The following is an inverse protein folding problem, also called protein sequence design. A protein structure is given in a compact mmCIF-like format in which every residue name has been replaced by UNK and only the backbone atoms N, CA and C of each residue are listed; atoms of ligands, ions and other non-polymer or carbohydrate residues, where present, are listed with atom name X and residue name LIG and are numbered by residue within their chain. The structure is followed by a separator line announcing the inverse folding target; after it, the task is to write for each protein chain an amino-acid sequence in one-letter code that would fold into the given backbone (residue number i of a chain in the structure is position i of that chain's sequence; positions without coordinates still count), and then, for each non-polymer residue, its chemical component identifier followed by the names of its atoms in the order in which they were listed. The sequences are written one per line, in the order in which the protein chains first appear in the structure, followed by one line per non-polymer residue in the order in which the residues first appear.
data_IF_190011299460
#
_entry.id   IF_190011299460
#
_cell.length_a   1.000
_cell.length_b   1.000
_cell.length_c   1.000
_cell.angle_alpha   90.00
_cell.angle_beta   90.00
_cell.angle_gamma   90.00
#
_symmetry.space_group_name_H-M   'P 1'
#
loop_
_entity.id
_entity.type
_entity.pdbx_description
1 polymer ?
#
# COMPACT_ATOMS: atom_id res chain seq x y z
N UNK A 1 -7.73 -34.24 -13.06
CA UNK A 1 -7.16 -33.01 -11.68
C UNK A 1 -6.03 -32.44 -12.19
N UNK A 2 -4.53 -32.75 -12.99
CA UNK A 2 -3.88 -32.44 -13.45
C UNK A 2 -5.16 -30.82 -14.95
N UNK A 3 -5.19 -31.48 -15.72
CA UNK A 3 -5.99 -31.10 -16.70
C UNK A 3 -7.10 -30.07 -16.06
N UNK A 4 -7.49 -30.11 -14.74
CA UNK A 4 -8.66 -29.01 -14.33
C UNK A 4 -7.38 -28.15 -13.85
N UNK A 5 -6.55 -28.28 -13.00
CA UNK A 5 -5.86 -26.95 -12.44
C UNK A 5 -5.14 -26.31 -13.89
N UNK A 6 -4.39 -27.11 -14.77
CA UNK A 6 -4.14 -26.65 -15.71
C UNK A 6 -5.61 -25.44 -16.19
N UNK A 7 -6.26 -25.96 -16.43
CA UNK A 7 -7.96 -24.97 -17.22
C UNK A 7 -8.11 -24.07 -16.46
N UNK A 8 -8.27 -24.36 -14.55
CA UNK A 8 -8.53 -22.87 -13.94
C UNK A 8 -7.28 -21.93 -14.03
N UNK A 9 -6.07 -22.25 -14.16
CA UNK A 9 -4.67 -21.11 -14.16
C UNK A 9 -5.24 -20.42 -15.86
N UNK A 10 -5.27 -20.98 -17.00
CA UNK A 10 -5.69 -20.64 -17.74
C UNK A 10 -6.74 -19.62 -17.85
N UNK A 11 -7.64 -20.00 -17.38
CA UNK A 11 -9.26 -19.05 -16.98
C UNK A 11 -8.63 -17.56 -15.99
N UNK A 12 -7.88 -17.67 -15.49
CA UNK A 12 -7.59 -16.73 -15.02
C UNK A 12 -7.39 -14.96 -15.92
N UNK A 13 -7.04 -15.81 -17.19
CA UNK A 13 -7.11 -14.63 -18.30
C UNK A 13 -7.73 -14.16 -18.95
N UNK A 14 -9.25 -14.92 -18.65
CA UNK A 14 -10.62 -14.91 -19.18
C UNK A 14 -11.07 -13.26 -19.21
N UNK A 15 -11.41 -13.20 -20.26
CA UNK A 15 -12.14 -11.51 -20.39
C UNK A 15 -13.16 -11.36 -19.92
N UNK A 16 -14.09 -12.38 -19.19
CA UNK A 16 -14.77 -12.22 -18.07
C UNK A 16 -14.39 -12.32 -16.67
N UNK A 17 -14.80 -11.19 -16.40
CA UNK A 17 -14.25 -10.92 -14.49
C UNK A 17 -14.84 -12.48 -13.90
N UNK A 18 -16.26 -12.82 -13.80
CA UNK A 18 -16.82 -13.85 -13.01
C UNK A 18 -15.93 -15.00 -13.17
N UNK A 19 -15.34 -15.44 -14.94
CA UNK A 19 -14.83 -16.68 -14.67
C UNK A 19 -13.44 -16.40 -14.42
N UNK A 20 -12.87 -15.45 -14.33
CA UNK A 20 -11.58 -15.34 -13.98
C UNK A 20 -11.59 -15.19 -11.98
N UNK A 21 -12.72 -15.25 -11.55
CA UNK A 21 -12.65 -14.76 -9.86
C UNK A 21 -13.44 -16.01 -9.61
N UNK A 22 -14.15 -17.08 -10.44
CA UNK A 22 -14.69 -18.43 -10.00
C UNK A 22 -12.80 -19.03 -10.19
N UNK A 23 -12.43 -19.21 -11.41
CA UNK A 23 -11.26 -19.73 -11.65
C UNK A 23 -10.10 -19.85 -10.01
N UNK A 24 -9.88 -18.52 -9.84
CA UNK A 24 -9.34 -18.28 -8.66
C UNK A 24 -9.98 -18.72 -7.33
N UNK A 25 -11.34 -18.54 -7.00
CA UNK A 25 -11.47 -18.99 -5.83
C UNK A 25 -11.63 -20.67 -5.71
N UNK A 26 -11.66 -21.08 -7.22
CA UNK A 26 -11.56 -22.64 -7.16
C UNK A 26 -10.05 -23.42 -6.89
N UNK A 27 -8.72 -22.47 -7.43
CA UNK A 27 -7.51 -22.52 -7.35
C UNK A 27 -6.90 -22.53 -5.93
N UNK A 28 -7.96 -21.40 -4.87
CA UNK A 28 -7.83 -21.04 -3.32
C UNK A 28 -8.58 -22.65 -2.49
N UNK A 29 -9.62 -23.04 -3.02
CA UNK A 29 -10.28 -24.14 -2.40
C UNK A 29 -9.40 -25.27 -2.71
N UNK A 30 -8.81 -25.84 -3.88
CA UNK A 30 -7.56 -27.05 -4.34
C UNK A 30 -7.02 -26.56 -3.40
N UNK A 31 -6.22 -26.00 -2.60
CA UNK A 31 -5.46 -25.64 -1.78
C UNK A 31 -3.72 -25.75 -2.33
N UNK A 32 -2.71 -25.65 -1.69
CA UNK A 32 -1.22 -26.10 -2.20
C UNK A 32 -0.90 -26.83 -3.40
N UNK A 33 -1.83 -27.68 -3.47
CA UNK A 33 -1.23 -28.48 -4.29
C UNK A 33 -1.43 -27.92 -6.46
N UNK A 34 -1.94 -26.75 -6.33
CA UNK A 34 -2.31 -25.79 -7.48
C UNK A 34 -0.97 -24.56 -8.06
N UNK A 35 -0.04 -24.62 -6.38
CA UNK A 35 0.74 -23.59 -6.89
C UNK A 35 2.55 -24.31 -8.08
N UNK A 36 2.67 -25.84 -8.36
CA UNK A 36 3.25 -25.69 -9.31
C UNK A 36 2.74 -25.47 -10.60
N UNK A 37 1.67 -25.94 -10.84
CA UNK A 37 1.38 -25.07 -12.36
C UNK A 37 0.86 -23.79 -12.04
N UNK A 38 0.32 -23.08 -11.10
CA UNK A 38 0.48 -21.53 -11.35
C UNK A 38 1.52 -21.03 -11.29
N UNK A 39 2.58 -21.42 -10.20
CA UNK A 39 3.95 -21.06 -10.83
C UNK A 39 4.59 -20.90 -11.74
N UNK A 40 4.58 -21.92 -12.69
CA UNK A 40 5.07 -22.17 -13.67
C UNK A 40 4.37 -21.33 -15.01
N UNK A 41 2.96 -21.16 -14.82
CA UNK A 41 2.79 -20.21 -15.60
C UNK A 41 2.31 -18.67 -15.25
N UNK A 42 2.30 -18.46 -14.07
CA UNK A 42 2.28 -16.84 -13.35
C UNK A 42 2.69 -16.04 -13.95
N UNK A 43 3.78 -15.84 -15.03
CA UNK A 43 4.61 -14.71 -15.40
C UNK A 43 4.44 -14.87 -16.88
N UNK A 44 3.14 -15.99 -17.68
CA UNK A 44 2.40 -15.66 -18.69
C UNK A 44 1.13 -15.23 -19.18
N UNK A 45 0.75 -14.82 -18.10
CA UNK A 45 -0.93 -14.28 -17.45
C UNK A 45 -0.09 -13.04 -18.01
N UNK A 46 -1.91 -12.31 -18.32
CA UNK A 46 -2.13 -11.44 -18.46
C UNK A 46 -1.74 -10.51 -16.95
N UNK A 47 -2.20 -8.98 -16.87
CA UNK A 47 -1.24 -8.38 -15.79
C UNK A 47 -3.04 -8.67 -14.54
N UNK A 48 -4.40 -8.57 -15.54
CA UNK A 48 -5.57 -8.89 -14.83
C UNK A 48 -4.82 -10.40 -13.65
N UNK A 49 -4.79 -11.36 -15.31
CA UNK A 49 -4.46 -13.23 -14.41
C UNK A 49 -3.25 -13.18 -13.50
N UNK A 50 -2.07 -11.88 -13.99
CA UNK A 50 -1.29 -12.08 -12.49
C UNK A 50 -1.79 -11.40 -11.37
N UNK A 51 -2.50 -10.51 -11.47
CA UNK A 51 -3.13 -10.14 -9.83
C UNK A 51 -4.16 -10.98 -9.07
N UNK A 52 -5.06 -11.98 -10.12
CA UNK A 52 -5.48 -12.95 -9.51
C UNK A 52 -4.50 -13.91 -9.40
N UNK A 53 -3.48 -14.26 -9.58
CA UNK A 53 -2.27 -15.47 -9.28
C UNK A 53 -1.92 -14.95 -7.96
N UNK A 54 -1.53 -13.36 -8.22
CA UNK A 54 -1.28 -13.17 -6.75
C UNK A 54 -1.76 -12.83 -5.28
N UNK A 55 -3.07 -12.97 -5.98
CA UNK A 55 -4.36 -13.17 -4.42
C UNK A 55 -4.31 -14.88 -4.02
N UNK A 56 -4.44 -15.69 -5.33
CA UNK A 56 -3.93 -17.30 -4.85
C UNK A 56 -2.60 -17.04 -3.81
N UNK A 57 -1.52 -17.00 -4.09
CA UNK A 57 -0.55 -17.21 -3.83
C UNK A 57 -0.61 -16.65 -1.90
N UNK A 58 -0.89 -15.47 -1.80
CA UNK A 58 -1.30 -14.43 -0.57
C UNK A 58 -2.53 -15.27 -0.15
N UNK A 59 -3.42 -15.67 -0.47
CA UNK A 59 -4.66 -16.43 0.16
C UNK A 59 -3.75 -17.99 0.77
N UNK A 60 -3.14 -18.57 0.07
CA UNK A 60 -2.68 -19.66 0.37
C UNK A 60 -1.39 -19.91 1.59
N UNK A 61 -0.80 -18.74 1.48
CA UNK A 61 0.22 -18.24 2.87
C UNK A 61 0.97 -19.59 2.72
N UNK A 62 1.36 -19.82 1.51
CA UNK A 62 2.98 -20.26 1.02
C UNK A 62 4.27 -19.69 0.74
N UNK A 63 5.61 -19.79 0.50
CA UNK A 63 6.71 -18.91 0.22
C UNK A 63 7.01 -19.31 -0.97
N UNK A 64 6.30 -20.45 -1.69
CA UNK A 64 6.77 -21.00 -3.15
C UNK A 64 7.04 -20.28 -4.37
N UNK A 65 5.82 -19.58 -4.26
CA UNK A 65 5.67 -18.34 -5.25
C UNK A 65 6.81 -17.17 -5.12
N UNK A 66 7.12 -17.40 -3.90
CA UNK A 66 8.43 -16.07 -4.16
C UNK A 66 9.47 -15.84 -5.17
N UNK A 67 9.69 -16.58 -5.80
CA UNK A 67 10.76 -16.03 -6.89
C UNK A 67 10.04 -15.59 -8.23
N UNK A 68 8.53 -16.12 -8.58
CA UNK A 68 7.40 -15.46 -9.59
C UNK A 68 7.61 -13.97 -8.97
N UNK A 69 6.89 -13.92 -7.57
CA UNK A 69 6.64 -12.64 -6.92
C UNK A 69 7.45 -11.76 -7.08
N UNK A 70 9.15 -12.05 -7.16
CA UNK A 70 10.16 -11.14 -7.39
C UNK A 70 10.25 -10.93 -8.60
N UNK A 71 10.04 -11.78 -9.33
CA UNK A 71 9.47 -11.59 -10.96
C UNK A 71 9.59 -10.37 -11.80
N UNK A 72 7.71 -10.52 -10.65
CA UNK A 72 6.32 -9.30 -11.15
C UNK A 72 6.75 -8.11 -10.18
N UNK A 73 7.58 -8.04 -9.76
CA UNK A 73 8.27 -6.48 -9.33
C UNK A 73 9.09 -5.78 -10.50
N UNK A 74 9.59 -6.59 -11.86
CA UNK A 74 9.71 -5.37 -12.68
C UNK A 74 8.79 -5.68 -14.24
N UNK A 75 7.11 -6.18 -13.19
CA UNK A 75 5.85 -5.93 -14.34
C UNK A 75 6.08 -4.17 -15.07
N UNK A 76 5.86 -4.16 -16.15
CA UNK A 76 5.15 -2.91 -16.81
C UNK A 76 3.84 -2.32 -16.02
N UNK A 77 3.10 -3.07 -15.27
CA UNK A 77 1.89 -2.84 -14.78
C UNK A 77 2.48 -2.33 -13.04
N UNK A 78 2.15 -1.17 -12.77
CA UNK A 78 2.66 -0.79 -11.62
C UNK A 78 1.75 -1.52 -10.70
N UNK A 79 0.31 -1.80 -10.89
CA UNK A 79 -0.33 -2.56 -10.06
C UNK A 79 -0.04 -3.71 -9.73
N UNK A 80 0.97 -4.21 -10.48
CA UNK A 80 1.26 -5.57 -10.43
C UNK A 80 2.57 -5.54 -9.76
N UNK A 81 3.34 -4.56 -9.82
CA UNK A 81 4.65 -4.32 -9.01
C UNK A 81 4.00 -4.03 -7.53
N UNK A 82 3.00 -3.52 -7.51
CA UNK A 82 2.28 -3.20 -6.04
C UNK A 82 1.88 -4.17 -5.33
N UNK A 83 0.68 -5.01 -5.84
CA UNK A 83 0.15 -6.60 -5.33
C UNK A 83 1.54 -7.81 -5.12
N UNK A 84 2.35 -7.47 -5.91
CA UNK A 84 3.64 -8.54 -5.80
C UNK A 84 4.57 -8.14 -4.31
N UNK A 85 4.81 -6.84 -3.95
CA UNK A 85 5.63 -6.20 -3.33
C UNK A 85 4.67 -6.15 -1.90
N UNK A 86 3.19 -6.38 -1.95
CA UNK A 86 2.38 -6.61 -1.02
C UNK A 86 2.41 -8.15 -0.33
N UNK A 87 2.82 -8.88 -1.24
CA UNK A 87 2.37 -10.23 -1.38
C UNK A 87 3.79 -10.63 -0.59
N UNK A 88 4.58 -10.62 -1.12
CA UNK A 88 5.90 -10.60 -0.45
C UNK A 88 6.76 -10.10 0.84
N UNK A 89 5.52 -9.38 1.64
CA UNK A 89 6.15 -8.83 2.92
C UNK A 89 4.80 -9.22 3.48
N UNK A 90 3.80 -10.22 3.15
CA UNK A 90 2.55 -10.85 3.84
C UNK A 90 3.19 -12.21 4.03
N UNK A 91 3.93 -13.11 2.88
CA UNK A 91 4.35 -14.27 2.77
C UNK A 91 5.69 -14.02 3.57
N UNK A 92 6.27 -12.90 4.38
CA UNK A 92 7.39 -12.67 4.96
C UNK A 92 8.90 -13.17 4.51
N UNK A 93 8.80 -13.05 2.67
CA UNK A 93 10.08 -13.58 1.77
C UNK A 93 11.20 -11.94 1.63
N UNK A 94 12.16 -12.41 3.05
CA UNK A 94 12.96 -11.41 3.54
C UNK A 94 14.11 -11.30 2.16
N UNK A 95 14.14 -12.15 1.59
CA UNK A 95 15.10 -12.10 0.38
C UNK A 95 14.65 -11.61 -1.02
N UNK A 96 13.80 -10.67 -0.95
CA UNK A 96 12.97 -10.39 -2.14
C UNK A 96 13.17 -8.27 -1.34
N UNK A 97 14.15 -8.11 -0.55
CA UNK A 97 13.98 -6.48 0.11
C UNK A 97 15.22 -6.05 -0.93
N UNK A 98 16.33 -6.50 -1.80
CA UNK A 98 17.08 -6.18 -2.95
C UNK A 98 16.22 -5.25 -4.07
N UNK A 99 15.40 -6.74 -4.14
CA UNK A 99 14.53 -6.12 -5.49
C UNK A 99 13.08 -5.43 -5.06
N UNK A 100 12.60 -5.00 -4.25
CA UNK A 100 12.18 -4.32 -3.68
C UNK A 100 12.42 -2.97 -3.68
N UNK A 101 13.94 -2.78 -3.14
CA UNK A 101 14.68 -1.55 -3.38
C UNK A 101 14.78 -1.18 -4.86
N UNK A 102 15.04 -2.29 -5.62
CA UNK A 102 15.23 -1.48 -7.16
C UNK A 102 14.18 -0.95 -7.50
N UNK A 103 12.51 -1.47 -7.64
CA UNK A 103 11.65 -1.45 -7.18
C UNK A 103 11.09 0.01 -6.89
N UNK A 104 11.37 -0.01 -6.34
CA UNK A 104 10.85 1.53 -5.13
C UNK A 104 12.08 2.73 -5.97
N UNK A 105 13.67 2.61 -6.23
CA UNK A 105 14.34 3.55 -7.17
C UNK A 105 13.69 3.89 -8.14
N UNK A 106 12.98 2.84 -8.38
CA UNK A 106 12.49 2.95 -10.30
C UNK A 106 11.14 3.48 -10.35
N UNK A 107 10.49 3.36 -9.00
CA UNK A 107 9.16 4.12 -9.25
C UNK A 107 9.84 5.73 -8.66
N UNK A 108 10.43 6.08 -7.90
CA UNK A 108 11.19 7.17 -7.32
C UNK A 108 11.72 8.12 -8.68
N UNK A 109 11.86 7.23 -9.24
CA UNK A 109 12.74 7.93 -11.15
C UNK A 109 11.35 8.19 -11.75
N UNK A 110 10.71 7.52 -11.99
CA UNK A 110 8.89 7.73 -12.77
C UNK A 110 8.53 9.47 -12.44
N UNK A 111 8.54 10.02 -11.06
CA UNK A 111 8.14 11.34 -10.79
C UNK A 111 6.88 11.35 -10.10
N UNK A 112 6.80 10.25 -10.32
CA UNK A 112 5.22 9.46 -9.47
C UNK A 112 5.35 10.40 -8.31
N UNK A 113 3.97 10.79 -7.42
CA UNK A 113 3.84 11.03 -6.01
C UNK A 113 4.20 10.33 -5.07
N UNK A 114 4.70 9.83 -3.95
CA UNK A 114 5.37 9.47 -2.96
C UNK A 114 4.35 8.51 -2.57
N UNK A 115 3.16 9.07 -2.54
CA UNK A 115 1.52 8.46 -2.01
C UNK A 115 0.98 8.33 -2.91
N UNK A 116 0.96 7.56 -4.14
CA UNK A 116 0.42 6.95 -5.61
C UNK A 116 0.81 5.68 -4.55
N UNK A 117 -0.15 4.85 -4.95
CA UNK A 117 -0.69 3.41 -4.36
C UNK A 117 0.73 2.21 -4.66
N UNK A 118 1.48 2.30 -5.79
CA UNK A 118 2.63 1.44 -5.97
C UNK A 118 3.54 1.84 -5.00
N UNK A 119 3.85 3.53 -4.52
CA UNK A 119 4.80 3.87 -3.84
C UNK A 119 4.68 3.35 -2.56
N UNK A 120 3.03 3.73 -1.81
CA UNK A 120 2.89 3.18 -1.06
C UNK A 120 3.29 1.85 -0.33
N UNK A 121 2.63 0.91 -1.09
CA UNK A 121 2.82 -0.79 -1.31
C UNK A 121 4.27 -1.22 -1.10
N UNK A 122 5.02 -0.53 -2.26
CA UNK A 122 6.52 -0.70 -2.14
C UNK A 122 7.05 -0.58 -0.44
N UNK A 123 6.88 1.01 0.13
CA UNK A 123 7.43 1.38 1.46
C UNK A 123 6.96 -0.12 2.21
N UNK A 124 5.72 -0.18 2.35
CA UNK A 124 4.77 -0.86 3.12
C UNK A 124 5.58 -2.44 3.29
N UNK A 125 6.03 -2.96 2.46
CA UNK A 125 6.72 -4.13 2.47
C UNK A 125 8.37 -4.03 2.61
N UNK A 126 8.87 -3.20 2.48
CA UNK A 126 10.00 -2.70 2.85
C UNK A 126 10.34 -2.51 4.65
N UNK A 127 9.09 -1.75 5.05
CA UNK A 127 8.79 -1.88 6.50
C UNK A 127 8.80 -3.53 6.95
N UNK A 128 7.47 -4.20 6.68
CA UNK A 128 7.49 -5.28 6.89
C UNK A 128 8.99 -5.96 7.13
N UNK A 129 9.15 -5.98 5.78
CA UNK A 129 10.76 -7.01 5.86
C UNK A 129 11.86 -6.37 6.64
N UNK A 130 11.60 -5.46 7.23
CA UNK A 130 12.75 -4.62 8.13
C UNK A 130 13.84 -3.90 7.34
N UNK A 131 13.17 -3.62 6.26
CA UNK A 131 14.83 -2.74 5.14
C UNK A 131 14.16 -1.53 5.35
N UNK A 132 13.17 -0.98 5.74
CA UNK A 132 12.53 0.53 6.25
C UNK A 132 12.07 0.53 7.48
N UNK A 133 12.41 1.49 8.32
CA UNK A 133 12.44 1.87 9.98
C UNK A 133 11.23 3.16 9.51
N UNK A 134 10.48 3.22 9.97
CA UNK A 134 9.34 4.72 10.22
C UNK A 134 9.59 4.74 11.85
N UNK A 135 9.70 6.32 12.04
CA UNK A 135 9.88 6.95 12.82
C UNK A 135 8.68 7.29 13.22
N UNK A 136 8.19 6.94 14.56
CA UNK A 136 6.81 7.13 15.16
C UNK A 136 7.35 8.13 16.22
N UNK A 137 6.93 9.01 16.25
CA UNK A 137 7.01 10.56 17.57
C UNK A 137 6.44 9.64 18.75
N UNK A 138 6.52 9.99 20.12
CA UNK A 138 6.16 9.03 21.02
C UNK A 138 4.86 9.63 21.43
N UNK A 139 4.75 10.87 21.12
CA UNK A 139 3.27 11.61 21.22
C UNK A 139 2.52 10.74 20.62
N UNK A 140 2.25 10.99 18.94
CA UNK A 140 1.60 10.28 18.33
C UNK A 140 1.72 8.95 18.74
N UNK A 141 2.34 7.85 19.40
CA UNK A 141 2.42 6.53 19.49
C UNK A 141 1.55 6.55 21.04
N UNK A 142 1.77 7.05 21.91
CA UNK A 142 0.75 7.11 23.04
C UNK A 142 -0.83 7.59 23.36
N UNK A 143 -1.28 8.33 21.50
CA UNK A 143 -2.27 8.64 21.15
C UNK A 143 -3.12 8.03 20.18
N UNK A 144 -2.66 6.95 20.27
CA UNK A 144 -3.31 5.71 19.28
C UNK A 144 -4.06 5.15 20.20
N UNK A 145 -5.16 4.43 19.00
CA UNK A 145 -6.07 3.63 20.02
C UNK A 145 -5.78 2.38 19.99
N UNK A 146 -5.59 1.82 21.14
CA UNK A 146 -4.50 0.74 21.72
C UNK A 146 -5.60 -0.68 21.81
N UNK A 147 -6.45 -0.44 20.67
CA UNK A 147 -7.57 -1.38 19.92
C UNK A 147 -7.95 -1.46 18.49
N UNK A 148 -7.18 -0.46 17.96
CA UNK A 148 -7.04 -0.29 16.60
C UNK A 148 -5.81 -1.49 15.98
N UNK A 149 -6.27 -2.40 15.00
CA UNK A 149 -5.58 -3.08 13.78
C UNK A 149 -6.09 -2.08 13.02
N UNK A 150 -5.44 -1.83 11.51
CA UNK A 150 -3.89 -1.98 11.91
C UNK A 150 -3.06 -0.83 13.12
N UNK A 151 -2.06 -1.11 13.53
CA UNK A 151 -1.19 -0.26 14.74
C UNK A 151 -1.27 0.73 14.26
N UNK A 152 -1.36 1.61 13.16
CA UNK A 152 -1.23 2.94 13.00
C UNK A 152 -2.49 3.58 12.82
N UNK A 153 -3.65 3.72 14.24
CA UNK A 153 -4.99 4.14 13.61
C UNK A 153 -4.99 5.03 15.00
N UNK A 154 -5.51 5.71 15.21
CA UNK A 154 -5.59 7.28 15.92
C UNK A 154 -7.04 7.15 16.44
N UNK A 155 -7.99 7.83 17.41
CA UNK A 155 -9.22 8.93 17.19
C UNK A 155 -9.31 10.17 16.19
N UNK A 156 -9.81 10.27 15.80
CA UNK A 156 -9.79 11.93 14.82
C UNK A 156 -9.81 12.78 15.75
N UNK A 157 -9.96 13.10 16.45
CA UNK A 157 -10.05 14.34 17.84
C UNK A 157 -8.72 14.20 17.73
N UNK A 158 -7.52 13.52 17.56
CA UNK A 158 -5.76 13.48 17.73
C UNK A 158 -5.27 13.95 16.50
N UNK A 159 -5.63 14.10 15.54
CA UNK A 159 -5.74 13.82 14.04
C UNK A 159 -4.85 15.09 14.03
N UNK A 160 -4.95 16.47 14.62
CA UNK A 160 -4.46 17.59 14.59
C UNK A 160 -2.84 17.54 15.31
N UNK A 161 -3.05 16.75 16.67
CA UNK A 161 -2.10 16.87 17.49
C UNK A 161 -0.65 15.34 17.14
N UNK A 162 -1.72 14.32 16.27
CA UNK A 162 -0.72 13.60 15.34
C UNK A 162 0.22 14.05 14.02
N UNK A 163 -0.55 15.22 13.85
CA UNK A 163 0.20 16.05 12.20
C UNK A 163 1.42 16.67 12.60
N UNK A 164 1.39 17.19 14.09
CA UNK A 164 2.01 18.38 14.70
C UNK A 164 3.49 17.61 15.38
N UNK A 165 2.78 16.55 15.44
CA UNK A 165 4.22 15.58 16.23
C UNK A 165 5.19 14.90 15.61
N UNK A 166 4.24 14.64 13.87
CA UNK A 166 5.32 14.00 13.12
C UNK A 166 5.89 15.14 12.22
N UNK A 167 5.24 16.37 12.28
CA UNK A 167 6.41 17.44 11.66
C UNK A 167 7.30 18.02 12.65
N UNK A 168 7.22 17.76 13.95
CA UNK A 168 8.33 18.23 14.65
C UNK A 168 9.21 17.15 14.86
N UNK A 169 9.58 16.19 14.46
CA UNK A 169 10.56 15.10 14.18
C UNK A 169 10.59 15.07 13.32
N UNK A 170 10.54 16.03 12.16
CA UNK A 170 11.22 15.57 10.50
C UNK A 170 10.34 14.74 9.75
N UNK A 171 8.98 14.24 10.14
CA UNK A 171 8.37 13.19 9.15
C UNK A 171 7.25 14.26 8.32
N UNK A 172 7.12 14.15 7.01
CA UNK A 172 6.12 14.54 5.98
C UNK A 172 5.08 13.54 6.20
N UNK A 173 3.72 13.99 5.95
CA UNK A 173 2.29 13.82 6.03
C UNK A 173 1.91 13.69 4.84
N UNK A 174 1.47 12.33 4.14
CA UNK A 174 1.18 12.05 2.64
C UNK A 174 -0.01 12.26 2.61
N UNK A 175 -0.95 11.56 3.42
CA UNK A 175 -2.42 11.60 3.24
C UNK A 175 -2.66 10.61 4.51
N UNK A 176 -4.29 10.79 4.78
CA UNK A 176 -4.83 10.12 5.76
C UNK A 176 -6.46 9.61 5.27
N UNK A 177 -6.42 8.37 6.20
CA UNK A 177 -8.03 8.17 5.44
C UNK A 177 -8.70 8.31 6.94
N UNK A 178 -10.18 8.74 6.73
CA UNK A 178 -10.97 8.65 7.93
C UNK A 178 -11.79 7.10 7.72
N UNK A 179 -12.41 6.50 8.56
CA UNK A 179 -13.25 5.26 8.98
C UNK A 179 -13.86 5.61 10.46
N UNK A 180 -15.47 4.99 9.50
CA UNK A 180 -16.16 4.79 10.82
C UNK A 180 -16.36 3.60 11.41
N UNK A 181 -16.25 3.45 12.48
CA UNK A 181 -15.98 1.85 13.67
C UNK A 181 -18.08 1.72 13.68
N UNK A 182 -17.75 0.70 12.72
CA UNK A 182 -19.21 -0.39 12.85
C UNK A 182 -19.40 -1.23 14.21
N UNK A 183 -20.69 -0.80 14.63
CA UNK A 183 -21.16 -1.49 15.54
C UNK A 183 -20.79 -3.29 15.70
N UNK A 184 -20.45 -3.80 14.96
CA UNK A 184 -20.29 -5.36 14.61
C UNK A 184 -18.54 -5.38 14.92
N UNK A 185 -17.93 -4.45 15.37
CA UNK A 185 -16.29 -4.33 15.71
C UNK A 185 -15.23 -4.09 14.26
N UNK A 186 -16.26 -3.54 13.30
CA UNK A 186 -15.54 -3.42 11.58
C UNK A 186 -15.68 -1.91 11.83
N UNK A 187 -14.59 -1.96 10.43
CA UNK A 187 -14.80 -0.61 9.84
C UNK A 187 -15.62 -0.37 8.63
N UNK A 188 -15.92 0.82 8.34
CA UNK A 188 -15.83 1.43 6.91
C UNK A 188 -15.54 2.52 6.66
N UNK A 189 -14.92 2.74 5.12
CA UNK A 189 -14.10 3.87 4.83
C UNK A 189 -14.79 5.59 4.82
N UNK A 190 -15.37 6.56 5.57
CA UNK A 190 -15.61 7.54 5.74
C UNK A 190 -15.63 8.49 5.06
N UNK A 191 -14.01 8.51 4.58
CA UNK A 191 -13.72 9.38 3.56
C UNK A 191 -12.04 9.52 3.45
N UNK A 192 -11.38 10.51 3.02
CA UNK A 192 -10.13 11.21 3.13
C UNK A 192 -10.26 12.96 3.13
N UNK A 193 -9.08 13.00 2.92
CA UNK A 193 -8.97 14.87 3.16
C UNK A 193 -9.78 15.46 2.11
N UNK A 194 -10.96 16.50 2.20
CA UNK A 194 -11.40 16.96 0.97
C UNK A 194 -9.96 18.27 0.40
N UNK A 195 -9.12 17.80 0.35
CA UNK A 195 -8.26 19.13 -0.09
C UNK A 195 -7.06 17.73 -0.79
N UNK A 196 -6.65 17.88 -1.94
CA UNK A 196 -5.58 17.06 -2.51
C UNK A 196 -4.16 17.83 -2.37
N UNK A 197 -3.18 17.33 -1.61
CA UNK A 197 -2.03 17.87 -1.29
C UNK A 197 -0.78 17.23 -2.20
N UNK A 198 -0.01 17.55 -3.28
CA UNK A 198 1.54 16.80 -3.38
C UNK A 198 2.46 16.80 -2.46
N UNK A 199 3.16 16.13 -2.19
CA UNK A 199 4.48 16.64 -1.39
C UNK A 199 5.70 17.16 -2.84
N UNK A 200 5.89 17.98 -2.42
CA UNK A 200 6.96 19.08 -2.76
C UNK A 200 8.39 18.35 -2.95
N UNK A 201 8.73 17.62 -4.03
CA UNK A 201 10.00 16.82 -3.66
C UNK A 201 11.58 17.73 -3.89
N UNK A 202 11.23 18.97 -4.45
CA UNK A 202 12.34 19.36 -4.59
C UNK A 202 12.75 20.65 -4.06
N UNK A 203 11.81 21.08 -2.54
CA UNK A 203 12.09 21.31 -1.89
C UNK A 203 12.97 21.12 -0.81
N UNK A 204 13.96 21.47 0.65
CA UNK A 204 14.77 21.48 1.17
C UNK A 204 13.71 20.72 2.32
N UNK A 205 13.64 19.65 2.66
CA UNK A 205 13.20 18.60 3.46
C UNK A 205 12.67 19.01 4.40
N UNK A 206 12.86 20.42 5.29
CA UNK A 206 12.38 20.86 6.42
C UNK A 206 11.48 21.80 5.76
N UNK A 207 11.29 22.11 4.30
CA UNK A 207 10.70 23.53 4.14
C UNK A 207 9.32 22.22 3.21
N UNK A 208 9.51 20.97 2.92
CA UNK A 208 8.84 20.29 2.74
C UNK A 208 7.57 19.47 3.59
N UNK A 209 8.08 18.88 5.07
CA UNK A 209 7.54 19.00 6.39
C UNK A 209 6.51 19.98 6.60
N UNK A 210 7.27 20.92 6.51
CA UNK A 210 6.36 22.21 7.05
C UNK A 210 4.90 22.44 6.08
N UNK A 211 5.46 22.50 4.74
CA UNK A 211 4.12 22.32 3.71
C UNK A 211 3.36 21.42 3.85
N UNK A 212 4.00 19.79 4.16
CA UNK A 212 2.71 18.84 4.01
C UNK A 212 2.26 18.87 5.26
N UNK A 213 2.24 19.37 6.50
CA UNK A 213 1.91 19.66 8.16
C UNK A 213 0.50 20.81 7.87
N UNK A 214 1.20 21.72 7.22
CA UNK A 214 0.52 22.84 6.83
C UNK A 214 -1.01 22.49 5.82
N UNK A 215 -0.80 21.72 5.47
CA UNK A 215 -1.75 21.17 4.37
C UNK A 215 -2.40 20.40 4.89
N UNK A 216 -1.69 19.68 5.75
CA UNK A 216 -2.82 18.33 6.45
C UNK A 216 -3.02 18.89 7.81
N UNK A 217 -3.14 19.70 8.58
CA UNK A 217 -3.88 20.75 9.54
C UNK A 217 -5.04 21.32 8.55
N UNK A 218 -4.78 21.93 7.54
CA UNK A 218 -6.01 22.55 6.91
C UNK A 218 -7.15 21.42 6.23
N UNK A 219 -6.72 20.19 5.95
CA UNK A 219 -7.32 19.27 5.48
C UNK A 219 -8.00 18.45 6.34
N UNK A 220 -7.33 18.51 8.36
CA UNK A 220 -8.23 18.29 8.70
C UNK A 220 -9.18 19.17 9.82
N UNK A 221 -9.17 19.91 9.58
CA UNK A 221 -10.17 21.30 9.73
C UNK A 221 -11.41 20.69 8.98
N UNK A 222 -11.46 20.15 8.30
CA UNK A 222 -12.62 19.90 7.01
C UNK A 222 -13.52 18.67 7.50
N UNK A 223 -12.35 18.03 8.58
CA UNK A 223 -12.66 16.88 9.21
C UNK A 223 -14.33 16.69 10.13
N UNK A 224 -15.13 15.81 10.22
CA UNK A 224 -16.17 15.50 10.96
C UNK A 224 -15.64 14.70 12.42
N UNK A 225 -15.48 15.82 13.30
CA UNK A 225 -14.81 14.87 15.09
C UNK A 225 -16.10 14.06 15.96
N UNK A 226 -16.07 12.78 15.21
CA UNK A 226 -17.02 12.13 15.45
C UNK A 226 -16.53 10.88 16.54
N UNK A 227 -17.22 10.66 17.80
CA UNK A 227 -16.20 9.70 18.75
C UNK A 227 -16.57 7.97 18.53
N UNK A 228 -16.77 8.02 16.90
CA UNK A 228 -17.22 6.81 16.06
C UNK A 228 -15.66 6.58 14.90
N UNK A 229 -15.51 7.57 14.86
CA UNK A 229 -13.90 8.08 13.66
C UNK A 229 -12.73 7.81 14.42
N UNK A 230 -12.23 7.54 13.22
CA UNK A 230 -10.52 6.80 13.67
C UNK A 230 -10.10 6.84 11.88
N UNK A 231 -8.92 7.53 12.38
CA UNK A 231 -7.42 8.05 10.70
C UNK A 231 -6.46 7.08 11.43
N UNK A 232 -6.53 6.63 10.15
CA UNK A 232 -4.87 6.30 9.83
C UNK A 232 -4.13 7.41 9.23
N UNK A 233 -2.89 7.32 9.26
CA UNK A 233 -1.74 8.42 8.66
C UNK A 233 -0.68 7.37 8.14
N UNK A 234 -0.45 8.22 6.68
CA UNK A 234 0.49 7.81 5.79
C UNK A 234 1.58 8.89 6.09
N UNK A 235 3.03 8.69 6.44
CA UNK A 235 4.03 9.92 6.67
C UNK A 235 5.66 8.96 6.19
N UNK A 236 6.09 9.63 5.57
CA UNK A 236 7.63 9.70 5.09
C UNK A 236 8.22 10.68 5.85
N UNK A 237 9.41 10.26 5.74
CA UNK A 237 11.43 11.22 6.42
C UNK A 237 12.12 11.50 4.77
N UNK A 238 13.33 12.10 4.90
CA UNK A 238 13.93 12.39 4.26
C UNK A 238 14.76 11.53 3.55
N UNK A 239 14.74 9.71 4.04
CA UNK A 239 15.36 8.56 3.28
C UNK A 239 14.44 8.03 2.61
N UNK A 240 12.96 8.34 2.64
CA UNK A 240 12.16 7.90 1.51
C UNK A 240 12.15 8.22 0.39
N UNK A 241 13.31 9.39 -0.18
CA UNK A 241 13.05 9.60 -1.32
C UNK A 241 14.42 9.59 -1.69
N UNK A 242 15.91 9.05 -0.95
CA UNK A 242 16.66 8.84 -1.44
C UNK A 242 16.82 7.85 -2.44
N UNK A 243 17.71 7.37 -3.61
CA UNK A 243 17.56 7.12 -4.67
C UNK A 243 19.35 6.09 -4.17
N UNK A 244 19.43 4.81 -3.96
CA UNK A 244 20.71 4.43 -3.74
C UNK A 244 21.17 4.76 -4.68
N UNK A 245 22.74 5.17 -4.42
CA UNK A 245 23.71 5.25 -5.67
C UNK A 245 23.89 6.43 -6.04
N UNK A 246 22.60 7.60 -5.87
CA UNK A 246 22.96 8.54 -6.05
C UNK A 246 23.51 9.58 -5.41
N UNK A 247 24.66 10.69 -5.68
CA UNK A 247 24.87 12.13 -4.90
C UNK A 247 23.95 12.44 -4.53
N UNK A 248 23.52 13.74 -3.68
CA UNK A 248 22.13 14.19 -3.04
C UNK A 248 21.77 15.19 -4.20
N UNK A 249 21.32 15.24 -5.47
CA UNK A 249 21.07 15.75 -6.45
C UNK A 249 20.49 14.99 -7.25
N UNK A 250 19.47 15.22 -7.71
CA UNK A 250 18.65 15.40 -9.13
C UNK A 250 17.63 13.37 -9.22
N UNK A 251 16.89 13.60 -8.47
CA UNK A 251 15.26 12.95 -8.97
C UNK A 251 14.85 13.94 -10.12
N UNK A 252 14.54 13.28 -11.10
CA UNK A 252 14.13 13.92 -12.44
C UNK A 252 12.78 14.83 -12.36
N UNK A 253 12.96 15.76 -12.41
CA UNK A 253 12.01 17.23 -12.55
C UNK A 253 10.88 16.82 -13.41
N UNK A 254 9.62 16.89 -12.93
CA UNK A 254 8.30 17.05 -13.43
C UNK A 254 8.28 18.31 -13.67
N UNK A 255 7.76 19.11 -14.53
CA UNK A 255 7.19 20.58 -14.26
C UNK A 255 5.80 20.20 -13.99
N UNK A 256 5.53 20.61 -12.89
CA UNK A 256 3.97 20.82 -12.46
C UNK A 256 3.27 22.21 -13.01
N UNK A 257 2.16 21.57 -14.01
CA UNK A 257 1.25 22.86 -14.37
C UNK A 257 0.75 22.88 -12.93
N UNK A 258 0.15 24.45 -12.53
CA UNK A 258 0.18 24.71 -11.50
C UNK A 258 -1.67 23.89 -10.91
N UNK A 259 -1.98 23.66 -9.57
CA UNK A 259 -3.00 23.29 -9.06
C UNK A 259 -4.37 23.11 -10.32
N UNK A 260 -4.95 22.77 -11.03
CA UNK A 260 -6.37 22.84 -11.71
C UNK A 260 -7.11 22.49 -10.28
N UNK A 261 -8.03 23.29 -10.03
CA UNK A 261 -9.38 23.66 -8.74
C UNK A 261 -10.09 22.23 -10.24
N UNK A 262 -11.08 21.37 -9.12
CA UNK A 262 -11.87 20.76 -9.25
C UNK A 262 -12.13 19.19 -9.91
N UNK A 263 -12.63 18.71 -8.98
CA UNK A 263 -13.74 17.07 -9.05
C UNK A 263 -13.40 16.45 -9.93
N UNK A 264 -12.95 14.94 -10.02
CA UNK A 264 -13.89 13.66 -10.33
C UNK A 264 -13.58 12.53 -9.05
N UNK A 265 -14.48 11.96 -8.73
CA UNK A 265 -14.73 10.44 -7.61
C UNK A 265 -13.97 9.54 -8.53
N UNK A 266 -12.75 9.22 -8.07
CA UNK A 266 -11.97 7.93 -9.04
C UNK A 266 -11.98 6.90 -7.83
N UNK A 267 -12.87 6.17 -8.00
CA UNK A 267 -13.28 5.25 -7.00
C UNK A 267 -11.94 4.10 -7.21
N UNK A 268 -11.11 4.53 -6.75
CA UNK A 268 -10.27 3.54 -6.01
C UNK A 268 -10.65 2.32 -4.96
N UNK A 269 -11.37 1.34 -5.35
CA UNK A 269 -11.95 0.51 -4.32
C UNK A 269 -10.46 0.32 -3.47
N UNK A 270 -10.34 0.91 -1.95
CA UNK A 270 -9.46 0.13 -1.18
C UNK A 270 -9.48 -1.47 -1.52
N UNK A 271 -8.13 -1.54 -1.48
CA UNK A 271 -8.02 -3.57 -1.60
C UNK A 271 -8.32 -3.49 -0.44
N UNK A 272 -9.28 -4.99 -0.35
CA UNK A 272 -10.23 -5.44 1.00
C UNK A 272 -9.08 -4.98 2.10
N UNK A 273 -9.10 -4.28 3.27
CA UNK A 273 -8.73 -4.72 4.17
C UNK A 273 -8.87 -5.88 4.81
N UNK A 274 -8.19 -6.88 3.93
CA UNK A 274 -8.29 -8.13 4.91
C UNK A 274 -8.35 -8.03 6.53
N UNK A 275 -9.77 -8.60 6.75
CA UNK A 275 -10.08 -8.57 8.12
C UNK A 275 -9.13 -9.52 9.06
N UNK A 276 -8.27 -9.34 10.03
CA UNK A 276 -7.64 -10.32 10.43
C UNK A 276 -8.14 -11.17 11.11
N UNK A 277 -9.07 -12.15 10.82
CA UNK A 277 -9.59 -12.80 11.46
C UNK A 277 -8.56 -14.17 11.35
N UNK A 278 -7.89 -13.93 12.70
CA UNK A 278 -7.31 -15.05 13.68
C UNK A 278 -8.82 -15.75 13.82
N UNK A 279 -8.47 -17.50 13.18
CA UNK A 279 -9.09 -18.20 13.82
C UNK A 279 -8.45 -18.48 15.01
N UNK A 280 -8.95 -18.24 16.47
CA UNK A 280 -8.44 -19.36 17.37
C UNK A 280 -8.70 -19.98 16.91
N UNK A 281 -7.85 -21.23 17.79
CA UNK A 281 -7.97 -22.55 17.13
C UNK A 281 -8.80 -22.88 18.97
N UNK A 282 -9.40 -23.85 19.22
CA UNK A 282 -10.10 -24.26 20.71
C UNK A 282 -10.18 -25.92 19.60
#
# INVERSE_FOLDING_TARGET
MEDEIARRVAELDAESTDVAEEAQHTLISLGPRVLESLIAAALTLNPFGQLCAIEVFTALADPRPADVLIGMLSSESATVRQWAAEALAELGVRRAVPRLRQAYNAFLRSGEAPDESEGEGLRWALTELGARETVLPPRSAALRDPGGEPIDLWPVEHLPEVIRDLADHGQAVLSFQIWELTPDGGRRHAGGPGIDWAVDRDRPWPETVVSCRDWALLAAEAVDVASDRVVTVSWIDATDLRVDGLPEAVIPRKTLAPPHRAFSSGGGSPAPVVSNGRASMS
#
